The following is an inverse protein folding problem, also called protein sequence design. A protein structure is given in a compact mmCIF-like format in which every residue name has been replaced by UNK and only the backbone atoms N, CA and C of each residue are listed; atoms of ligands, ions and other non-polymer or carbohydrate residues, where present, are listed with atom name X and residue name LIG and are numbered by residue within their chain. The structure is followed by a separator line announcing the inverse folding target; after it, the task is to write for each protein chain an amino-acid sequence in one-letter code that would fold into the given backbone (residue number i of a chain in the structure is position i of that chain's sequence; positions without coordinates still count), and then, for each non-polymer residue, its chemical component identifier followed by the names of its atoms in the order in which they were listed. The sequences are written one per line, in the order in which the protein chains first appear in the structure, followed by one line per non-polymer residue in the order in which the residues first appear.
data_IF_286230634107
#
_entry.id   IF_286230634107
#
_cell.length_a   1.000
_cell.length_b   1.000
_cell.length_c   1.000
_cell.angle_alpha   90.00
_cell.angle_beta   90.00
_cell.angle_gamma   90.00
#
_symmetry.space_group_name_H-M   'P 1'
#
loop_
_entity.id
_entity.type
_entity.pdbx_description
1 polymer ?
#
# COMPACT_ATOMS: atom_id res chain seq x y z
N UNK A 1 -5.93 53.87 60.33
CA UNK A 1 -6.58 52.68 59.96
C UNK A 1 -5.79 51.92 58.05
N UNK A 2 -5.19 52.96 58.06
CA UNK A 2 -4.45 52.94 56.64
C UNK A 2 -2.91 51.99 56.29
N UNK A 3 -2.43 51.85 57.78
CA UNK A 3 -1.33 51.26 57.98
C UNK A 3 -1.22 49.99 58.18
N UNK A 4 -2.13 49.27 58.46
CA UNK A 4 -2.40 48.12 59.16
C UNK A 4 -3.03 47.38 57.95
N UNK A 5 -3.45 47.70 57.07
CA UNK A 5 -4.01 47.22 55.53
C UNK A 5 -2.92 46.77 54.48
N UNK A 6 -1.86 47.42 54.78
CA UNK A 6 -0.58 47.80 54.02
C UNK A 6 0.04 46.67 54.09
N UNK A 7 0.45 46.23 55.75
CA UNK A 7 1.34 45.06 55.84
C UNK A 7 0.32 43.48 55.61
N UNK A 8 -0.83 43.05 56.12
CA UNK A 8 -1.71 42.26 55.18
C UNK A 8 -1.66 42.32 53.97
N UNK A 9 -1.50 43.54 53.02
CA UNK A 9 -1.41 43.07 51.14
C UNK A 9 -0.10 42.83 51.11
N UNK A 10 1.32 43.17 51.59
CA UNK A 10 1.94 42.53 51.55
C UNK A 10 2.27 40.65 51.73
N UNK A 11 2.05 40.41 52.83
CA UNK A 11 1.62 38.88 52.82
C UNK A 11 0.68 37.86 52.30
N UNK A 12 -0.13 38.78 51.78
CA UNK A 12 -1.63 38.05 50.90
C UNK A 12 -1.26 37.96 49.76
N UNK A 13 -0.58 39.05 48.81
CA UNK A 13 -0.61 39.68 46.98
C UNK A 13 0.15 38.55 46.56
N UNK A 14 1.63 38.01 47.79
CA UNK A 14 2.43 37.09 46.73
C UNK A 14 1.84 35.31 46.41
N UNK A 15 0.69 35.35 47.44
CA UNK A 15 -0.04 33.78 47.00
C UNK A 15 -1.18 34.04 45.43
N UNK A 16 -1.99 34.90 45.71
CA UNK A 16 -2.49 35.19 44.96
C UNK A 16 -1.94 35.49 42.95
N UNK A 17 -0.69 35.92 43.59
CA UNK A 17 -0.07 36.50 41.87
C UNK A 17 0.72 34.58 41.20
N UNK A 18 0.81 33.71 42.77
CA UNK A 18 1.23 32.33 42.07
C UNK A 18 0.19 31.71 41.41
N UNK A 19 -1.45 32.04 41.94
CA UNK A 19 -2.36 31.08 41.35
C UNK A 19 -2.50 31.88 39.73
N UNK A 20 -1.57 32.80 39.20
CA UNK A 20 -2.25 33.37 37.72
C UNK A 20 -3.39 33.90 37.61
N UNK A 21 -4.34 34.38 38.49
CA UNK A 21 -5.56 34.67 38.48
C UNK A 21 -5.29 36.50 37.92
N UNK A 22 -6.68 36.65 36.85
CA UNK A 22 -6.94 38.31 36.98
C UNK A 22 -7.29 38.91 37.88
N UNK A 23 -6.43 40.28 37.39
CA UNK A 23 -6.34 41.61 38.91
C UNK A 23 -8.40 41.73 39.52
N UNK A 24 -8.88 41.85 38.49
CA UNK A 24 -10.22 41.78 38.96
C UNK A 24 -10.70 40.68 39.97
N UNK A 25 -10.67 39.66 39.15
CA UNK A 25 -10.57 38.28 40.49
C UNK A 25 -9.55 38.65 41.64
N UNK A 26 -9.07 39.10 41.87
CA UNK A 26 -7.74 39.42 42.98
C UNK A 26 -8.85 40.20 44.16
N UNK A 27 -9.03 41.12 43.33
CA UNK A 27 -9.99 42.42 43.67
C UNK A 27 -11.07 41.78 44.15
N UNK A 28 -11.44 41.11 43.67
CA UNK A 28 -13.31 40.36 44.62
C UNK A 28 -12.33 39.27 45.91
N UNK A 29 -11.38 38.35 45.46
CA UNK A 29 -11.17 37.60 46.11
C UNK A 29 -11.14 38.55 47.80
N UNK A 30 -9.80 39.94 47.74
CA UNK A 30 -9.35 40.59 48.47
C UNK A 30 -10.82 41.12 49.19
N UNK A 31 -12.27 41.30 48.89
CA UNK A 31 -12.91 42.25 48.88
C UNK A 31 -13.73 40.48 50.05
N UNK A 32 -13.87 39.61 49.52
CA UNK A 32 -14.42 37.90 49.96
C UNK A 32 -13.93 37.72 51.63
N UNK A 33 -12.50 37.27 50.54
CA UNK A 33 -11.71 36.40 51.92
C UNK A 33 -11.16 36.98 53.03
N UNK A 34 -10.64 38.61 52.57
CA UNK A 34 -10.16 39.40 53.71
C UNK A 34 -11.04 40.72 54.21
N UNK A 35 -12.01 40.77 53.61
CA UNK A 35 -12.55 42.03 53.87
C UNK A 35 -11.93 42.93 53.59
N UNK A 36 -10.71 43.08 52.38
CA UNK A 36 -10.31 44.33 52.07
C UNK A 36 -10.89 44.80 50.73
N UNK A 37 -11.25 45.98 50.90
CA UNK A 37 -12.03 47.15 49.85
C UNK A 37 -10.94 48.16 49.00
N UNK A 38 -10.50 46.94 48.11
CA UNK A 38 -8.84 48.36 47.25
C UNK A 38 -9.79 48.19 45.48
N UNK A 39 -9.33 49.79 44.79
CA UNK A 39 -9.71 49.61 43.68
C UNK A 39 -8.09 49.12 42.91
N UNK A 40 -8.95 48.45 41.52
CA UNK A 40 -7.57 47.86 40.80
C UNK A 40 -6.46 49.00 40.53
N UNK A 41 -6.68 50.08 40.62
CA UNK A 41 -5.46 50.95 40.64
C UNK A 41 -4.88 50.89 41.91
N UNK A 42 -5.25 50.81 43.03
CA UNK A 42 -4.93 50.42 44.45
C UNK A 42 -3.61 49.28 44.46
N UNK A 43 -4.80 48.46 43.94
CA UNK A 43 -3.86 47.11 43.64
C UNK A 43 -1.92 47.12 42.83
N UNK A 44 -2.64 47.47 41.43
CA UNK A 44 -1.87 47.87 40.59
C UNK A 44 -0.14 48.81 41.57
N UNK A 45 -0.75 49.79 42.18
CA UNK A 45 0.21 50.68 42.63
C UNK A 45 0.85 49.51 43.70
N UNK A 46 0.17 48.92 44.86
CA UNK A 46 1.00 48.27 45.85
C UNK A 46 1.79 46.90 45.41
N UNK A 47 1.28 46.85 44.08
CA UNK A 47 2.01 45.64 43.38
C UNK A 47 3.47 46.17 42.96
N UNK A 48 3.55 47.29 42.20
CA UNK A 48 4.45 47.56 41.92
C UNK A 48 5.56 48.47 43.08
N UNK A 49 5.08 48.66 43.86
CA UNK A 49 6.13 49.11 45.41
C UNK A 49 6.38 47.66 45.65
N UNK A 50 5.78 46.52 45.78
CA UNK A 50 6.32 45.37 46.43
C UNK A 50 7.28 44.59 45.00
N UNK A 51 7.33 45.19 43.45
CA UNK A 51 8.29 44.21 42.91
C UNK A 51 7.64 42.92 42.15
N UNK A 52 6.35 43.09 42.70
CA UNK A 52 5.30 41.97 42.23
C UNK A 52 4.21 42.11 41.15
N UNK A 53 4.84 43.12 39.91
CA UNK A 53 3.87 43.37 38.70
C UNK A 53 4.50 41.92 37.95
N UNK A 54 2.87 41.38 37.29
CA UNK A 54 3.06 40.25 36.63
C UNK A 54 3.54 40.73 35.50
N UNK A 55 4.12 42.17 35.27
CA UNK A 55 5.07 42.18 33.99
C UNK A 55 6.39 41.72 33.84
N UNK A 56 6.88 41.63 35.17
CA UNK A 56 8.45 41.58 35.40
C UNK A 56 8.68 39.88 35.86
N UNK A 57 7.25 38.97 35.11
CA UNK A 57 7.73 37.60 35.01
C UNK A 57 8.01 37.44 34.13
N UNK A 58 7.88 38.26 32.87
CA UNK A 58 8.39 38.42 31.14
C UNK A 58 9.43 38.06 30.51
N UNK A 59 10.23 37.24 31.38
CA UNK A 59 11.76 36.99 30.89
C UNK A 59 11.70 35.49 30.58
N UNK A 60 10.79 35.15 29.45
CA UNK A 60 10.39 33.90 28.48
C UNK A 60 11.90 33.01 28.85
N UNK A 61 11.89 32.21 29.18
CA UNK A 61 13.46 31.11 28.80
C UNK A 61 14.31 30.97 27.42
N UNK A 62 15.05 30.81 27.62
CA UNK A 62 16.29 30.18 26.25
C UNK A 62 15.33 29.17 25.77
N UNK A 63 15.47 27.93 26.50
CA UNK A 63 14.28 27.23 25.96
C UNK A 63 13.16 27.25 25.36
N UNK A 64 12.27 28.22 25.96
CA UNK A 64 10.86 28.61 25.26
C UNK A 64 10.99 29.15 24.11
N UNK A 65 12.48 30.34 24.19
CA UNK A 65 12.34 30.89 22.38
C UNK A 65 13.08 29.85 21.54
N UNK A 66 13.64 29.00 21.59
CA UNK A 66 14.21 28.28 20.65
C UNK A 66 13.28 27.38 20.33
N UNK A 67 11.94 26.39 21.33
CA UNK A 67 10.78 25.66 21.15
C UNK A 67 10.06 26.51 19.99
N UNK A 68 9.65 27.70 20.38
CA UNK A 68 8.95 28.85 19.53
C UNK A 68 9.44 28.97 18.57
N UNK A 69 10.81 29.13 17.81
CA UNK A 69 11.40 29.05 16.81
C UNK A 69 11.48 27.88 15.91
N UNK A 70 11.79 26.91 16.75
CA UNK A 70 11.92 25.35 16.07
C UNK A 70 9.94 25.13 15.14
N UNK A 71 9.07 25.49 15.99
CA UNK A 71 8.04 25.12 15.53
C UNK A 71 7.26 26.00 14.58
N UNK A 72 7.35 27.26 14.67
CA UNK A 72 7.74 28.51 14.02
C UNK A 72 8.14 28.50 12.64
N UNK A 73 9.15 27.88 12.13
CA UNK A 73 9.96 27.10 11.23
C UNK A 73 9.31 25.88 10.61
N UNK A 74 8.84 24.98 11.23
CA UNK A 74 8.06 23.72 11.09
C UNK A 74 6.34 24.37 10.20
N UNK A 75 6.28 25.99 10.18
CA UNK A 75 4.73 26.54 10.02
C UNK A 75 3.51 26.34 10.50
N UNK A 76 3.49 26.09 11.60
CA UNK A 76 2.80 25.86 12.52
C UNK A 76 1.95 27.37 13.26
N UNK A 77 0.58 27.29 12.55
CA UNK A 77 -0.34 28.42 13.12
C UNK A 77 -0.15 28.91 14.80
N UNK A 78 0.42 29.98 15.61
CA UNK A 78 0.47 30.66 16.48
C UNK A 78 -0.44 29.94 17.76
N UNK A 79 -1.64 29.37 17.41
CA UNK A 79 -2.77 28.67 18.65
C UNK A 79 -2.08 27.52 18.71
N UNK A 80 -1.36 26.63 17.39
CA UNK A 80 -0.88 25.19 17.92
C UNK A 80 1.07 25.44 18.43
N UNK A 81 1.12 26.22 18.30
CA UNK A 81 2.64 27.23 18.94
C UNK A 81 2.41 26.57 20.18
N UNK A 82 1.38 27.74 20.93
CA UNK A 82 0.92 27.58 22.26
C UNK A 82 0.36 25.96 22.44
N UNK A 83 0.14 25.03 21.84
CA UNK A 83 -0.43 23.80 22.38
C UNK A 83 1.05 23.02 22.32
N UNK A 84 1.65 23.11 21.38
CA UNK A 84 3.32 22.39 21.43
C UNK A 84 4.04 23.43 22.98
N UNK A 85 3.98 23.84 23.12
CA UNK A 85 4.86 24.51 24.38
C UNK A 85 4.17 24.24 25.73
N UNK A 86 3.02 23.68 25.98
CA UNK A 86 2.00 23.32 26.90
C UNK A 86 2.60 21.82 27.32
N UNK A 87 3.19 21.15 26.10
CA UNK A 87 3.57 20.10 26.43
C UNK A 87 4.54 19.71 26.61
N UNK A 88 5.13 20.76 27.03
CA UNK A 88 6.91 21.07 27.53
C UNK A 88 5.73 22.18 29.02
N UNK A 89 5.04 21.99 29.42
CA UNK A 89 5.18 23.19 30.56
C UNK A 89 5.30 24.52 30.28
N UNK A 90 5.58 25.34 29.39
CA UNK A 90 5.78 26.13 28.98
C UNK A 90 4.32 26.57 28.55
N UNK A 91 3.50 27.57 29.52
CA UNK A 91 2.42 28.43 28.77
C UNK A 91 2.36 29.95 29.33
N UNK A 92 1.90 30.10 27.98
CA UNK A 92 1.94 31.14 27.16
C UNK A 92 0.67 31.65 27.26
N UNK A 93 0.15 33.31 26.66
CA UNK A 93 -1.05 33.62 26.13
C UNK A 93 -0.94 34.23 24.57
N UNK A 94 -1.54 34.14 23.90
CA UNK A 94 -1.22 34.50 22.19
C UNK A 94 -0.92 36.17 22.46
N UNK A 95 -1.00 36.98 23.04
CA UNK A 95 0.02 38.01 23.33
C UNK A 95 1.59 37.61 23.68
N UNK A 96 1.59 37.02 24.57
CA UNK A 96 3.04 36.72 24.87
C UNK A 96 4.07 36.34 23.40
N UNK A 97 3.49 35.29 23.45
CA UNK A 97 3.65 34.15 21.74
C UNK A 97 3.99 35.46 20.99
N UNK A 98 3.27 36.66 20.67
CA UNK A 98 2.83 37.25 19.36
C UNK A 98 4.16 38.27 19.75
N UNK A 99 4.80 38.37 20.73
CA UNK A 99 5.66 39.67 21.65
C UNK A 99 7.19 39.08 21.56
N UNK A 100 6.88 37.41 21.90
CA UNK A 100 8.68 36.81 21.77
C UNK A 100 8.80 37.13 20.37
N UNK A 101 7.96 36.47 19.23
CA UNK A 101 8.17 35.92 17.85
C UNK A 101 8.64 37.51 17.71
N UNK A 102 8.08 38.41 17.91
CA UNK A 102 8.23 39.97 17.33
C UNK A 102 9.79 40.33 17.73
N UNK A 103 10.10 40.29 19.16
CA UNK A 103 11.36 40.42 19.67
C UNK A 103 13.04 39.33 19.12
N UNK A 104 12.55 38.08 18.41
CA UNK A 104 12.84 37.35 18.04
C UNK A 104 12.62 37.37 16.29
N UNK A 105 12.39 38.67 15.77
CA UNK A 105 12.41 39.03 14.30
C UNK A 105 11.61 37.56 13.55
N UNK A 106 10.54 37.02 13.80
CA UNK A 106 9.88 35.78 13.57
C UNK A 106 8.45 36.43 12.80
N UNK A 107 9.04 36.78 11.50
CA UNK A 107 7.88 36.81 10.44
C UNK A 107 7.48 36.10 9.29
N UNK A 108 6.50 35.77 9.20
CA UNK A 108 5.96 34.99 7.72
C UNK A 108 6.37 35.84 6.89
N UNK A 109 6.36 37.32 6.66
CA UNK A 109 6.52 37.83 5.36
C UNK A 109 8.30 38.07 5.66
N UNK A 110 8.89 37.59 4.95
CA UNK A 110 10.28 38.24 5.16
C UNK A 110 10.79 38.43 3.82
N UNK A 111 10.99 39.16 3.47
CA UNK A 111 11.83 39.88 2.30
C UNK A 111 13.23 38.99 2.21
N UNK A 112 13.33 38.45 0.84
CA UNK A 112 13.83 37.64 0.40
C UNK A 112 14.01 38.25 -1.33
N UNK A 113 15.05 38.45 -1.92
CA UNK A 113 15.52 38.52 -3.12
C UNK A 113 14.89 37.60 -4.15
N UNK A 114 14.52 38.03 -5.28
CA UNK A 114 14.42 36.61 -6.36
C UNK A 114 15.48 36.21 -6.96
N UNK A 115 16.58 36.72 -6.93
CA UNK A 115 18.23 36.06 -6.94
C UNK A 115 18.21 34.95 -5.80
N UNK A 116 18.25 35.63 -4.95
CA UNK A 116 18.74 34.21 -3.92
C UNK A 116 17.91 33.29 -3.85
N UNK A 117 16.34 33.37 -4.17
CA UNK A 117 15.69 32.35 -3.96
C UNK A 117 15.84 31.57 -5.33
N UNK A 118 16.05 31.87 -6.45
CA UNK A 118 16.45 31.42 -7.56
C UNK A 118 17.35 30.14 -7.45
N UNK A 119 18.83 31.21 -6.48
CA UNK A 119 20.04 29.94 -6.61
C UNK A 119 19.84 29.13 -5.58
N UNK A 120 19.06 29.54 -4.66
CA UNK A 120 18.83 28.13 -3.45
C UNK A 120 17.74 27.18 -3.76
N UNK A 121 17.09 27.70 -4.81
CA UNK A 121 16.45 26.18 -5.29
C UNK A 121 16.91 25.47 -6.66
N UNK A 122 17.89 25.87 -7.15
CA UNK A 122 18.71 25.85 -8.29
C UNK A 122 19.59 24.79 -7.31
N UNK A 123 20.24 25.17 -6.51
CA UNK A 123 20.91 24.13 -5.71
C UNK A 123 20.41 23.30 -5.20
N UNK A 124 19.50 23.22 -4.61
CA UNK A 124 18.19 22.37 -4.16
C UNK A 124 18.36 21.42 -5.58
N UNK A 125 17.86 21.64 -6.75
CA UNK A 125 17.19 20.89 -8.13
C UNK A 125 18.57 20.44 -8.05
N UNK A 126 20.12 20.55 -7.98
CA UNK A 126 21.05 19.54 -8.18
C UNK A 126 21.41 18.05 -7.69
N UNK A 127 20.80 17.75 -6.41
CA UNK A 127 20.51 17.29 -5.69
C UNK A 127 19.14 16.58 -5.46
N UNK A 128 19.16 15.32 -4.60
CA UNK A 128 17.80 14.59 -4.19
C UNK A 128 16.73 15.69 -4.39
N UNK A 129 16.82 16.75 -3.92
CA UNK A 129 15.60 17.58 -4.03
C UNK A 129 14.88 18.10 -5.02
N UNK A 130 15.45 17.60 -6.62
CA UNK A 130 14.74 17.82 -7.74
C UNK A 130 13.45 17.01 -7.86
N UNK A 131 13.18 16.19 -7.40
CA UNK A 131 12.58 15.56 -7.72
C UNK A 131 10.87 16.44 -6.63
N UNK A 132 11.20 17.24 -5.45
CA UNK A 132 10.18 17.71 -4.87
C UNK A 132 9.25 18.46 -5.75
N UNK A 133 7.64 18.30 -5.08
CA UNK A 133 6.89 19.17 -5.90
C UNK A 133 7.08 20.70 -4.85
N UNK A 134 5.72 21.14 -5.57
CA UNK A 134 5.66 22.20 -5.09
C UNK A 134 5.57 22.75 -3.84
N UNK A 135 4.75 22.08 -3.14
CA UNK A 135 4.42 21.78 -1.72
C UNK A 135 5.48 21.28 -0.79
N UNK A 136 6.17 20.34 -1.05
CA UNK A 136 7.49 19.87 -0.35
C UNK A 136 8.77 20.86 -0.80
N UNK A 137 8.90 21.40 -1.73
CA UNK A 137 9.91 22.31 -1.76
C UNK A 137 9.55 23.24 -1.19
N UNK A 138 8.02 23.84 -0.75
CA UNK A 138 8.14 25.14 0.24
C UNK A 138 7.89 24.58 1.36
N UNK A 139 8.01 23.64 1.84
CA UNK A 139 7.92 22.81 3.15
C UNK A 139 10.09 22.55 3.65
N UNK A 140 10.01 22.51 2.22
CA UNK A 140 11.86 22.02 2.54
C UNK A 140 12.59 23.85 2.72
N UNK A 141 11.93 24.56 2.29
CA UNK A 141 12.67 25.98 2.29
C UNK A 141 12.41 26.21 3.16
N UNK A 142 11.32 26.26 4.16
CA UNK A 142 11.06 26.19 5.74
C UNK A 142 11.97 25.44 6.35
N UNK A 143 12.06 24.51 6.48
CA UNK A 143 13.06 23.66 7.71
C UNK A 143 14.59 23.81 6.89
N UNK A 144 14.48 23.93 6.08
CA UNK A 144 16.45 23.68 5.84
C UNK A 144 16.58 25.07 5.69
N UNK A 145 16.24 25.91 5.47
CA UNK A 145 16.69 27.23 4.89
C UNK A 145 15.49 28.72 5.88
N UNK A 146 15.00 27.95 6.70
CA UNK A 146 14.44 28.94 7.18
C UNK A 146 13.41 30.11 6.67
N UNK A 147 13.21 29.87 5.47
CA UNK A 147 12.69 31.03 4.21
C UNK A 147 10.69 30.38 4.45
N UNK A 148 10.24 31.50 4.46
CA UNK A 148 8.55 31.35 4.29
C UNK A 148 8.40 32.48 3.24
N UNK A 149 8.37 31.07 1.74
CA UNK A 149 7.68 31.57 0.21
C UNK A 149 6.52 31.35 -0.04
N UNK A 150 5.88 32.27 -1.00
CA UNK A 150 4.68 31.76 -1.40
C UNK A 150 4.53 30.52 -2.74
N UNK A 151 3.73 30.11 -2.86
CA UNK A 151 3.69 28.50 -3.46
C UNK A 151 3.65 29.22 -4.62
N UNK A 152 2.98 30.50 -5.17
CA UNK A 152 3.16 31.12 -6.11
C UNK A 152 4.70 31.12 -7.00
N UNK A 153 5.88 31.78 -6.24
CA UNK A 153 6.72 32.31 -6.51
C UNK A 153 7.32 31.02 -6.53
N UNK A 154 7.38 30.12 -5.83
CA UNK A 154 7.93 29.02 -6.39
C UNK A 154 7.71 28.16 -6.78
N UNK A 155 6.10 28.08 -7.52
CA UNK A 155 5.93 27.86 -8.99
C UNK A 155 6.48 28.10 -10.06
N UNK A 156 6.51 29.72 -10.17
CA UNK A 156 7.07 30.98 -11.25
C UNK A 156 8.69 30.12 -11.38
N UNK A 157 9.31 29.81 -10.23
CA UNK A 157 10.90 29.73 -10.30
C UNK A 157 11.08 28.22 -10.58
N UNK A 158 10.73 27.59 -10.03
CA UNK A 158 10.85 26.18 -10.71
C UNK A 158 10.01 25.83 -11.94
N UNK A 159 9.57 26.60 -12.66
CA UNK A 159 8.78 26.58 -13.92
C UNK A 159 10.21 27.61 -14.74
N UNK A 160 10.70 28.61 -14.43
CA UNK A 160 11.48 29.11 -15.28
C UNK A 160 13.16 28.42 -15.26
N UNK A 161 12.99 27.19 -14.39
CA UNK A 161 14.48 26.63 -14.04
C UNK A 161 14.31 25.29 -14.35
N UNK A 162 12.69 24.38 -14.16
CA UNK A 162 13.03 22.89 -14.88
C UNK A 162 11.46 23.19 -15.61
N UNK A 163 10.90 23.80 -16.70
CA UNK A 163 9.65 23.66 -17.41
C UNK A 163 8.88 22.24 -17.63
N UNK A 164 9.82 21.66 -18.52
CA UNK A 164 9.32 20.24 -18.73
C UNK A 164 9.37 19.51 -17.84
N UNK A 165 9.42 18.95 -16.47
CA UNK A 165 9.15 18.54 -14.89
C UNK A 165 8.13 19.10 -15.11
N UNK A 166 7.65 20.38 -14.68
CA UNK A 166 6.38 21.05 -14.44
C UNK A 166 4.97 20.12 -15.49
N UNK A 167 5.79 20.56 -16.98
CA UNK A 167 4.75 19.69 -18.29
C UNK A 167 4.28 18.45 -17.68
N UNK A 168 5.47 17.78 -17.17
CA UNK A 168 5.14 16.04 -16.90
C UNK A 168 4.65 16.01 -15.82
N UNK A 169 4.45 16.76 -14.84
CA UNK A 169 3.78 16.69 -13.33
C UNK A 169 2.57 16.99 -13.24
N UNK A 170 2.35 18.28 -14.57
CA UNK A 170 0.69 18.58 -14.81
C UNK A 170 0.25 17.35 -15.60
N UNK A 171 0.77 16.70 -16.72
CA UNK A 171 -0.33 16.04 -17.37
C UNK A 171 -0.87 14.41 -16.57
N UNK A 172 -0.53 14.38 -15.22
CA UNK A 172 -1.10 12.85 -14.78
C UNK A 172 -1.73 12.20 -15.36
N UNK A 173 -0.26 11.99 -16.44
CA UNK A 173 -0.04 10.50 -16.96
C UNK A 173 0.83 9.70 -16.01
N UNK A 174 0.13 8.91 -15.97
CA UNK A 174 1.30 7.49 -15.53
C UNK A 174 2.07 7.57 -16.45
N UNK A 175 3.55 7.37 -16.83
CA UNK A 175 4.08 7.16 -17.87
C UNK A 175 4.40 5.91 -18.02
N UNK A 176 3.64 5.58 -18.86
CA UNK A 176 3.03 3.90 -19.06
C UNK A 176 4.85 3.46 -19.37
N UNK A 177 5.23 3.03 -18.31
CA UNK A 177 6.26 1.91 -18.62
C UNK A 177 6.48 0.91 -19.66
N UNK A 178 6.77 1.29 -21.00
CA UNK A 178 6.70 0.57 -22.08
C UNK A 178 7.58 -0.61 -21.84
N UNK A 179 7.37 -2.15 -21.51
CA UNK A 179 7.72 -3.06 -21.53
C UNK A 179 8.44 -3.24 -22.99
N UNK A 180 9.85 -3.21 -22.95
CA UNK A 180 10.32 -3.82 -24.18
C UNK A 180 10.94 -5.50 -23.89
N UNK A 181 10.54 -6.41 -24.50
CA UNK A 181 10.95 -7.62 -24.76
C UNK A 181 11.06 -8.49 -25.75
N UNK A 182 12.05 -8.69 -25.98
CA UNK A 182 12.62 -9.25 -27.45
C UNK A 182 12.08 -10.97 -27.87
N UNK A 183 11.67 -11.23 -27.17
CA UNK A 183 10.51 -12.37 -27.99
C UNK A 183 10.21 -13.67 -26.94
N UNK A 184 9.31 -14.74 -26.95
CA UNK A 184 8.87 -15.56 -26.48
C UNK A 184 9.20 -16.04 -25.52
N UNK A 185 9.29 -16.51 -24.05
CA UNK A 185 10.34 -17.24 -23.53
C UNK A 185 11.60 -16.61 -22.59
N UNK A 186 11.28 -15.06 -23.00
CA UNK A 186 12.51 -14.16 -22.46
C UNK A 186 12.10 -13.44 -20.82
N UNK A 187 10.89 -13.40 -21.13
CA UNK A 187 10.11 -12.70 -19.37
C UNK A 187 9.13 -13.67 -19.31
N UNK A 188 8.89 -14.69 -18.42
CA UNK A 188 7.63 -15.13 -17.43
C UNK A 188 7.35 -14.16 -16.29
N UNK A 189 6.24 -13.79 -16.24
CA UNK A 189 5.57 -12.75 -15.45
C UNK A 189 4.80 -13.40 -14.44
N UNK A 190 4.79 -14.10 -13.51
CA UNK A 190 4.23 -15.16 -12.54
C UNK A 190 3.68 -13.69 -10.74
N UNK A 191 2.57 -14.34 -10.83
CA UNK A 191 1.46 -13.42 -9.52
C UNK A 191 1.18 -14.20 -9.09
N UNK A 192 -0.08 -14.22 -7.88
CA UNK A 192 -1.37 -14.48 -7.23
C UNK A 192 -2.26 -13.61 -7.43
N UNK A 193 -3.23 -14.39 -7.54
CA UNK A 193 -4.42 -13.11 -7.37
C UNK A 193 -5.72 -13.81 -6.08
N UNK A 194 -5.63 -13.10 -5.18
CA UNK A 194 -6.27 -13.51 -3.74
C UNK A 194 -7.69 -12.50 -3.21
N UNK A 195 -8.35 -11.98 -4.94
CA UNK A 195 -9.85 -11.36 -4.55
C UNK A 195 -10.90 -12.74 -4.26
N UNK A 196 -10.42 -13.77 -4.47
CA UNK A 196 -11.16 -15.01 -3.97
C UNK A 196 -10.67 -15.56 -2.70
N UNK A 197 -9.61 -14.98 -2.12
CA UNK A 197 -9.58 -16.12 -1.15
C UNK A 197 -10.06 -15.57 0.17
N UNK A 198 -11.20 -14.65 0.26
CA UNK A 198 -11.93 -14.75 1.62
C UNK A 198 -12.30 -15.86 1.88
N UNK A 199 -13.38 -16.42 0.49
CA UNK A 199 -13.76 -17.92 -0.26
C UNK A 199 -12.93 -19.02 0.23
N UNK A 200 -11.71 -19.09 0.42
CA UNK A 200 -11.22 -20.44 0.48
C UNK A 200 -10.29 -20.27 -0.88
N UNK A 201 -10.58 -19.68 -1.91
CA UNK A 201 -10.19 -20.13 -3.39
C UNK A 201 -8.84 -18.94 -3.80
N UNK A 202 -7.90 -19.48 -4.14
CA UNK A 202 -6.78 -18.66 -4.26
C UNK A 202 -5.92 -19.09 -6.28
N UNK A 203 -6.09 -17.65 -6.87
CA UNK A 203 -5.56 -18.26 -7.88
C UNK A 203 -4.17 -17.83 -8.40
N UNK A 204 -3.39 -18.35 -9.05
CA UNK A 204 -2.04 -18.17 -9.62
C UNK A 204 -1.92 -17.95 -10.86
N UNK A 205 -0.92 -17.63 -11.60
CA UNK A 205 -0.95 -16.70 -13.08
C UNK A 205 0.42 -17.00 -13.21
N UNK A 206 0.86 -17.35 -14.42
CA UNK A 206 2.25 -17.20 -15.39
C UNK A 206 1.60 -16.73 -16.44
N UNK A 207 2.22 -15.46 -17.24
CA UNK A 207 2.09 -14.88 -18.54
C UNK A 207 3.70 -14.54 -18.77
N UNK A 208 3.71 -15.37 -20.35
CA UNK A 208 4.95 -14.83 -20.81
C UNK A 208 4.91 -13.07 -21.57
N UNK A 209 5.49 -12.49 -21.07
CA UNK A 209 5.51 -10.96 -21.11
C UNK A 209 5.39 -10.24 -22.70
N UNK A 210 5.90 -10.89 -23.69
CA UNK A 210 6.61 -10.80 -24.93
C UNK A 210 5.02 -11.20 -25.53
N UNK A 211 4.57 -12.39 -25.82
CA UNK A 211 3.71 -13.04 -26.74
C UNK A 211 2.25 -12.77 -25.93
N UNK A 212 2.09 -12.24 -24.43
CA UNK A 212 0.94 -12.79 -23.59
C UNK A 212 0.06 -13.46 -23.55
N UNK A 213 0.56 -15.00 -23.83
CA UNK A 213 0.29 -16.39 -23.48
C UNK A 213 0.14 -16.56 -22.38
N UNK A 214 -0.94 -17.16 -21.68
CA UNK A 214 -0.54 -17.29 -20.50
C UNK A 214 -0.42 -19.40 -20.35
N UNK A 215 0.99 -19.04 -19.67
CA UNK A 215 1.81 -20.42 -19.68
C UNK A 215 1.05 -21.54 -18.48
N UNK A 216 0.02 -20.75 -17.59
CA UNK A 216 -0.43 -21.64 -16.73
C UNK A 216 -1.28 -20.49 -15.84
N UNK A 217 -2.64 -20.98 -15.72
CA UNK A 217 -3.50 -20.36 -14.86
C UNK A 217 -4.37 -21.10 -13.67
N UNK A 218 -4.13 -21.70 -12.73
CA UNK A 218 -4.01 -22.56 -11.96
C UNK A 218 -4.98 -22.17 -10.55
N UNK A 219 -5.49 -22.85 -9.67
CA UNK A 219 -6.76 -22.37 -8.33
C UNK A 219 -6.41 -23.41 -7.33
N UNK A 220 -6.09 -23.14 -6.29
CA UNK A 220 -6.33 -24.09 -5.15
C UNK A 220 -6.41 -23.46 -3.67
N UNK A 221 -6.28 -24.28 -3.15
CA UNK A 221 -6.86 -23.60 -1.36
C UNK A 221 -5.58 -22.92 -0.83
N UNK A 222 -4.41 -22.85 -1.59
CA UNK A 222 -3.44 -22.13 -0.54
C UNK A 222 -2.03 -21.42 -1.59
N UNK A 223 -1.87 -20.16 -1.90
CA UNK A 223 -1.01 -19.50 -2.60
C UNK A 223 0.56 -19.51 -1.47
N UNK A 224 0.64 -19.76 -0.35
CA UNK A 224 1.45 -19.47 0.65
C UNK A 224 2.57 -20.68 0.81
N UNK A 225 1.71 -21.89 0.15
CA UNK A 225 2.90 -22.96 0.20
C UNK A 225 3.64 -23.33 -0.76
N UNK A 226 5.00 -22.94 -0.94
CA UNK A 226 5.91 -22.69 -2.16
C UNK A 226 6.17 -24.25 -3.12
N UNK A 227 5.67 -25.19 -2.51
CA UNK A 227 5.54 -26.40 -3.15
C UNK A 227 4.67 -26.55 -4.23
N UNK A 228 3.04 -25.47 -3.75
CA UNK A 228 2.25 -25.95 -4.61
C UNK A 228 2.97 -24.76 -6.06
N UNK A 229 3.33 -23.58 -5.84
CA UNK A 229 3.58 -23.01 -6.99
C UNK A 229 5.09 -23.46 -7.62
N UNK A 230 5.49 -23.98 -6.89
CA UNK A 230 6.71 -25.24 -7.38
C UNK A 230 6.17 -26.04 -8.69
N UNK A 231 4.99 -27.11 -8.33
CA UNK A 231 4.36 -27.78 -8.91
C UNK A 231 3.60 -26.82 -10.21
N UNK A 232 3.02 -25.47 -9.86
CA UNK A 232 2.40 -25.06 -11.42
C UNK A 232 3.43 -24.78 -12.50
N UNK A 233 4.94 -24.39 -11.70
CA UNK A 233 6.32 -24.22 -12.67
C UNK A 233 6.37 -25.29 -13.15
N UNK A 234 6.79 -26.59 -12.71
CA UNK A 234 7.23 -27.85 -12.86
C UNK A 234 6.36 -28.19 -13.72
N UNK A 235 4.76 -28.34 -13.53
CA UNK A 235 3.56 -29.04 -14.74
C UNK A 235 3.81 -28.17 -15.87
N UNK A 236 3.80 -26.70 -15.72
CA UNK A 236 4.22 -26.12 -17.28
C UNK A 236 5.51 -26.06 -17.62
N UNK A 237 6.79 -26.49 -17.06
CA UNK A 237 8.40 -26.71 -17.99
C UNK A 237 7.59 -28.50 -18.97
N UNK A 238 7.16 -29.13 -18.17
CA UNK A 238 6.66 -30.44 -19.01
C UNK A 238 5.41 -30.16 -19.66
N UNK A 239 4.55 -29.71 -19.79
CA UNK A 239 3.64 -29.18 -20.79
C UNK A 239 4.28 -28.69 -21.67
N UNK A 240 5.74 -27.47 -21.87
CA UNK A 240 6.50 -27.10 -22.78
C UNK A 240 7.73 -27.98 -22.77
N UNK A 241 7.56 -29.22 -22.91
CA UNK A 241 8.16 -30.64 -23.24
C UNK A 241 9.99 -29.67 -22.82
N UNK A 242 9.95 -29.39 -21.28
CA UNK A 242 11.03 -29.05 -20.91
C UNK A 242 11.80 -27.61 -21.00
N UNK A 243 11.74 -26.38 -21.87
CA UNK A 243 11.28 -25.33 -21.93
C UNK A 243 11.21 -24.34 -20.54
N UNK A 244 12.32 -23.82 -19.84
CA UNK A 244 12.53 -22.32 -19.34
C UNK A 244 12.75 -21.10 -19.78
N UNK A 245 11.81 -20.06 -19.11
CA UNK A 245 12.35 -18.54 -19.50
C UNK A 245 14.04 -18.21 -19.41
N UNK A 246 14.13 -17.48 -19.91
CA UNK A 246 15.29 -16.33 -20.06
C UNK A 246 15.49 -15.33 -18.06
N UNK A 247 14.33 -14.87 -17.73
CA UNK A 247 13.99 -14.43 -17.10
C UNK A 247 12.69 -14.94 -16.37
N UNK A 248 12.90 -15.18 -15.49
CA UNK A 248 11.30 -15.37 -14.11
C UNK A 248 10.96 -13.92 -13.54
N UNK A 249 10.31 -13.63 -13.57
CA UNK A 249 9.90 -11.90 -12.72
C UNK A 249 8.98 -12.17 -11.72
N UNK A 250 8.88 -11.89 -10.88
CA UNK A 250 8.41 -12.49 -9.95
C UNK A 250 8.06 -11.21 -8.15
N UNK A 251 6.99 -10.99 -7.76
CA UNK A 251 7.10 -10.21 -6.51
C UNK A 251 8.08 -10.88 -5.44
N UNK A 252 8.35 -10.02 -4.78
CA UNK A 252 8.76 -10.51 -3.25
C UNK A 252 7.87 -11.12 -2.30
N UNK A 253 8.12 -12.31 -2.59
CA UNK A 253 7.00 -13.57 -2.03
C UNK A 253 7.68 -14.66 -1.32
N UNK A 254 7.06 -15.04 -0.50
CA UNK A 254 7.22 -16.26 0.79
C UNK A 254 7.36 -17.72 -0.35
N UNK A 255 6.34 -17.53 -0.96
CA UNK A 255 5.91 -18.44 -2.37
C UNK A 255 6.90 -18.73 -3.01
N UNK A 256 7.79 -18.05 -3.71
CA UNK A 256 8.45 -17.97 -4.50
C UNK A 256 9.69 -19.04 -3.94
N UNK A 257 9.79 -19.23 -2.64
CA UNK A 257 10.92 -19.51 -1.83
C UNK A 257 11.54 -21.24 -2.44
N UNK A 258 10.78 -21.55 -3.39
CA UNK A 258 11.44 -23.40 -4.11
C UNK A 258 11.74 -22.64 -5.42
N UNK A 259 10.33 -22.34 -6.26
CA UNK A 259 10.65 -22.19 -7.54
C UNK A 259 11.56 -20.95 -7.48
N UNK A 260 12.11 -19.79 -7.10
CA UNK A 260 13.58 -19.37 -7.43
C UNK A 260 14.78 -20.12 -7.64
N UNK A 261 15.14 -20.52 -6.19
CA UNK A 261 16.45 -21.18 -6.99
C UNK A 261 16.01 -22.88 -7.93
N UNK A 262 14.90 -23.18 -8.17
CA UNK A 262 14.99 -24.43 -9.08
C UNK A 262 15.22 -23.90 -10.11
N UNK A 263 14.73 -22.56 -10.89
CA UNK A 263 14.61 -21.74 -11.84
C UNK A 263 16.12 -21.37 -12.03
N UNK A 264 17.08 -21.04 -11.02
CA UNK A 264 18.25 -20.16 -11.27
C UNK A 264 19.15 -21.76 -11.21
N UNK A 265 18.80 -23.03 -10.78
CA UNK A 265 19.78 -24.33 -10.90
C UNK A 265 19.24 -24.94 -12.79
N UNK A 266 18.45 -24.91 -12.85
CA UNK A 266 18.31 -24.99 -14.18
C UNK A 266 18.94 -24.01 -15.41
N UNK A 267 19.08 -22.96 -14.90
CA UNK A 267 19.71 -21.98 -15.83
C UNK A 267 21.28 -21.78 -15.44
N UNK A 268 21.95 -22.22 -14.15
CA UNK A 268 23.73 -22.03 -13.95
C UNK A 268 23.99 -22.41 -15.02
N UNK A 269 24.09 -23.38 -15.70
CA UNK A 269 25.14 -24.07 -16.83
C UNK A 269 24.94 -23.31 -18.03
N UNK A 270 23.97 -22.40 -18.49
CA UNK A 270 23.89 -21.84 -19.94
C UNK A 270 24.64 -20.42 -19.54
N UNK A 271 25.43 -20.21 -20.86
CA UNK A 271 25.84 -19.23 -20.98
C UNK A 271 25.75 -17.60 -21.62
N UNK A 272 24.52 -17.14 -21.52
CA UNK A 272 23.89 -16.05 -21.42
C UNK A 272 24.19 -14.97 -20.00
N UNK A 273 24.16 -13.86 -20.59
CA UNK A 273 24.16 -12.92 -19.91
C UNK A 273 23.31 -13.02 -18.04
N UNK A 274 21.83 -13.88 -18.29
CA UNK A 274 20.92 -13.86 -17.57
C UNK A 274 20.82 -15.30 -16.80
N UNK A 275 22.21 -16.07 -17.04
CA UNK A 275 22.24 -17.66 -16.57
C UNK A 275 22.56 -17.58 -15.01
N UNK A 276 22.04 -18.82 -14.30
CA UNK A 276 21.86 -19.03 -13.09
C UNK A 276 21.25 -17.74 -11.94
N UNK A 277 22.02 -16.67 -11.14
CA UNK A 277 21.23 -16.22 -10.00
C UNK A 277 20.50 -15.02 -11.03
N UNK A 278 21.30 -14.26 -12.26
CA UNK A 278 20.04 -13.34 -12.84
C UNK A 278 18.72 -13.85 -13.66
N UNK A 279 18.71 -15.31 -13.98
CA UNK A 279 17.38 -15.52 -14.47
C UNK A 279 16.69 -15.51 -13.52
N UNK A 280 16.49 -14.69 -12.12
CA UNK A 280 15.40 -14.83 -11.24
C UNK A 280 14.92 -13.03 -11.47
N UNK A 281 14.57 -12.47 -11.12
CA UNK A 281 14.11 -10.89 -10.55
C UNK A 281 13.28 -10.65 -10.11
N UNK A 282 13.30 -9.94 -8.82
CA UNK A 282 12.61 -9.45 -7.79
C UNK A 282 11.72 -8.05 -8.51
N UNK A 283 10.60 -8.11 -8.11
CA UNK A 283 10.34 -6.40 -8.37
C UNK A 283 9.25 -6.54 -7.34
N UNK A 284 8.76 -4.89 -7.26
CA UNK A 284 7.43 -4.46 -6.85
C UNK A 284 6.00 -4.57 -7.94
N UNK A 285 4.88 -5.06 -7.56
CA UNK A 285 3.79 -5.46 -8.16
C UNK A 285 3.66 -4.29 -9.17
N UNK A 286 4.13 -3.13 -8.93
CA UNK A 286 4.14 -2.08 -10.51
C UNK A 286 4.90 -2.45 -11.51
N UNK A 287 5.95 -2.99 -11.20
CA UNK A 287 6.89 -4.09 -12.38
C UNK A 287 6.34 -5.09 -12.89
N UNK A 288 5.89 -6.21 -12.00
CA UNK A 288 4.89 -7.04 -12.55
C UNK A 288 4.01 -6.71 -13.78
N UNK A 289 3.98 -5.20 -14.74
CA UNK A 289 3.12 -5.23 -15.22
C UNK A 289 1.68 -5.99 -16.01
N UNK A 290 2.43 -7.22 -16.80
CA UNK A 290 1.61 -8.21 -17.96
C UNK A 290 0.63 -8.92 -16.88
N UNK A 291 0.92 -9.33 -16.17
CA UNK A 291 -0.14 -10.34 -15.08
C UNK A 291 -0.51 -9.65 -14.33
N UNK A 292 -0.37 -8.55 -13.82
CA UNK A 292 -1.38 -7.79 -13.24
C UNK A 292 -2.23 -7.29 -13.70
N UNK A 293 -1.79 -6.27 -15.50
CA UNK A 293 -2.93 -6.07 -16.38
C UNK A 293 -4.31 -6.98 -16.79
N UNK A 294 -3.70 -8.20 -17.08
CA UNK A 294 -3.83 -9.30 -16.88
C UNK A 294 -5.14 -9.62 -16.38
N UNK A 295 -5.02 -9.78 -14.37
CA UNK A 295 -5.81 -9.74 -13.54
C UNK A 295 -7.19 -8.51 -13.52
N UNK A 296 -6.62 -7.66 -14.20
CA UNK A 296 -7.65 -6.64 -14.45
C UNK A 296 -8.46 -7.02 -15.51
N UNK A 297 -8.08 -7.88 -16.29
CA UNK A 297 -9.05 -8.26 -17.65
C UNK A 297 -9.96 -9.49 -16.76
N UNK A 298 -9.74 -10.81 -16.02
CA UNK A 298 -9.69 -11.51 -15.56
C UNK A 298 -10.70 -11.16 -14.35
N UNK A 299 -10.70 -9.79 -13.89
CA UNK A 299 -11.44 -9.62 -12.66
C UNK A 299 -12.97 -8.97 -13.47
N UNK A 300 -12.75 -8.25 -14.89
CA UNK A 300 -14.23 -7.62 -15.82
C UNK A 300 -14.70 -9.05 -16.13
N UNK A 301 -14.13 -9.90 -16.52
CA UNK A 301 -14.57 -10.74 -17.67
C UNK A 301 -14.76 -12.13 -16.62
N UNK A 302 -14.69 -12.26 -16.00
CA UNK A 302 -15.22 -13.50 -15.26
C UNK A 302 -15.17 -13.18 -13.50
N UNK A 303 -13.98 -12.71 -12.95
CA UNK A 303 -14.34 -12.72 -11.88
C UNK A 303 -15.15 -12.42 -10.78
N UNK A 304 -15.49 -11.31 -11.19
CA UNK A 304 -16.55 -10.56 -10.54
C UNK A 304 -17.99 -10.61 -10.47
N UNK A 305 -18.15 -11.93 -11.05
CA UNK A 305 -19.73 -12.87 -10.89
C UNK A 305 -19.63 -13.72 -10.00
N UNK A 306 -17.84 -14.23 -9.30
CA UNK A 306 -17.47 -15.71 -8.46
C UNK A 306 -17.66 -14.38 -7.20
N UNK A 307 -17.28 -13.14 -7.07
CA UNK A 307 -17.19 -12.44 -5.93
C UNK A 307 -18.57 -11.61 -5.90
N UNK A 308 -19.21 -11.27 -6.61
CA UNK A 308 -21.03 -11.25 -6.24
C UNK A 308 -21.89 -12.49 -5.96
N UNK A 309 -21.56 -13.77 -6.46
CA UNK A 309 -22.05 -14.66 -6.25
C UNK A 309 -21.61 -15.10 -4.61
N UNK A 310 -20.94 -15.11 -4.15
CA UNK A 310 -19.81 -15.44 -2.89
C UNK A 310 -20.54 -14.72 -1.90
N UNK A 311 -20.23 -13.51 -2.04
CA UNK A 311 -20.75 -11.99 -1.01
C UNK A 311 -22.45 -12.10 -1.25
N UNK A 312 -23.01 -12.17 -1.97
CA UNK A 312 -24.57 -12.96 -2.24
C UNK A 312 -24.70 -13.97 -1.08
N UNK A 313 -23.81 -15.06 -1.08
CA UNK A 313 -24.33 -16.83 0.26
C UNK A 313 -23.47 -15.92 1.53
N UNK A 314 -22.63 -15.06 1.35
CA UNK A 314 -22.53 -14.78 3.02
C UNK A 314 -23.38 -13.96 3.17
N UNK A 315 -24.31 -12.87 2.73
CA UNK A 315 -24.86 -11.62 3.37
C UNK A 315 -26.34 -12.66 3.32
N UNK A 316 -26.96 -13.44 2.94
CA UNK A 316 -27.84 -14.38 3.09
C UNK A 316 -27.80 -15.11 4.65
N UNK A 317 -26.12 -15.34 4.91
CA UNK A 317 -26.09 -16.28 6.00
C UNK A 317 -25.82 -17.49 5.96
N UNK A 318 -25.72 -17.80 4.60
CA UNK A 318 -25.59 -19.69 3.94
C UNK A 318 -24.02 -19.38 4.23
N UNK A 319 -23.12 -18.99 4.47
CA UNK A 319 -22.05 -18.87 4.35
C UNK A 319 -21.00 -18.35 5.38
N UNK A 320 -20.21 -18.63 6.46
CA UNK A 320 -19.23 -17.98 7.58
C UNK A 320 -17.94 -18.41 7.62
N UNK A 321 -17.08 -17.56 7.15
CA UNK A 321 -15.81 -17.42 7.48
C UNK A 321 -15.22 -18.47 8.74
N UNK A 322 -15.84 -18.46 9.83
CA UNK A 322 -15.22 -19.29 10.83
C UNK A 322 -15.99 -20.48 11.35
N UNK A 323 -16.52 -20.74 10.16
CA UNK A 323 -17.69 -22.24 10.16
C UNK A 323 -16.35 -23.00 9.43
N UNK A 324 -16.40 -24.32 9.64
CA UNK A 324 -15.56 -25.11 9.04
C UNK A 324 -16.29 -26.14 7.81
N UNK A 325 -17.64 -26.46 8.12
CA UNK A 325 -18.61 -27.15 7.20
C UNK A 325 -18.90 -26.17 5.55
N UNK A 326 -19.30 -24.74 6.43
CA UNK A 326 -19.66 -23.92 5.12
C UNK A 326 -18.38 -23.74 4.28
N UNK A 327 -16.90 -23.64 4.85
CA UNK A 327 -15.90 -23.57 3.87
C UNK A 327 -15.81 -24.49 2.67
N UNK A 328 -15.50 -25.98 3.63
CA UNK A 328 -15.53 -27.12 3.22
C UNK A 328 -16.38 -27.74 1.86
N UNK A 329 -18.09 -27.39 2.53
CA UNK A 329 -19.15 -27.37 1.47
C UNK A 329 -18.83 -26.50 0.10
N UNK A 330 -18.39 -25.18 0.27
CA UNK A 330 -18.29 -24.21 -0.72
C UNK A 330 -16.88 -24.59 -1.58
N UNK A 331 -16.02 -25.28 -1.19
CA UNK A 331 -14.61 -25.79 -1.69
C UNK A 331 -14.69 -26.80 -2.50
N UNK A 332 -15.78 -27.92 -1.95
CA UNK A 332 -16.27 -29.20 -2.48
C UNK A 332 -17.03 -29.17 -3.83
N UNK A 333 -17.96 -27.71 -3.93
CA UNK A 333 -19.16 -27.82 -4.73
C UNK A 333 -18.59 -26.65 -6.01
N UNK A 334 -17.69 -25.82 -5.52
CA UNK A 334 -17.28 -24.74 -6.57
C UNK A 334 -15.46 -24.55 -6.92
N UNK A 335 -14.89 -25.85 -6.21
CA UNK A 335 -14.02 -25.60 -6.75
C UNK A 335 -13.07 -26.15 -8.17
N UNK A 336 -14.25 -27.65 -8.58
CA UNK A 336 -14.49 -28.26 -10.28
C UNK A 336 -14.74 -27.21 -11.18
N UNK A 337 -15.90 -26.34 -10.70
CA UNK A 337 -16.52 -25.41 -11.56
C UNK A 337 -15.30 -24.48 -11.68
N UNK A 338 -15.05 -23.28 -10.64
CA UNK A 338 -14.05 -23.33 -11.03
C UNK A 338 -12.39 -23.29 -12.18
N UNK A 339 -11.90 -24.45 -11.23
CA UNK A 339 -10.95 -25.09 -12.14
C UNK A 339 -11.13 -25.18 -13.70
N UNK A 340 -12.65 -26.17 -13.96
CA UNK A 340 -12.72 -25.91 -15.38
C UNK A 340 -12.98 -24.75 -16.60
N UNK A 341 -13.58 -23.85 -15.59
CA UNK A 341 -13.68 -22.06 -16.23
C UNK A 341 -12.18 -21.42 -16.29
N UNK A 342 -11.40 -21.47 -15.37
CA UNK A 342 -9.76 -21.06 -15.39
C UNK A 342 -9.58 -21.86 -17.05
N UNK A 343 -9.47 -23.24 -16.85
CA UNK A 343 -8.82 -23.68 -18.08
C UNK A 343 -9.56 -23.38 -19.15
N UNK A 344 -10.86 -23.03 -19.61
CA UNK A 344 -11.13 -22.62 -20.74
C UNK A 344 -11.34 -21.54 -20.72
N UNK A 345 -11.21 -20.12 -20.10
CA UNK A 345 -11.11 -18.84 -20.09
C UNK A 345 -9.26 -19.00 -20.84
N UNK A 346 -8.25 -19.89 -20.39
CA UNK A 346 -6.77 -20.28 -20.63
C UNK A 346 -7.11 -20.58 -21.92
N UNK A 347 -7.76 -20.82 -22.45
CA UNK A 347 -8.15 -21.16 -23.88
C UNK A 347 -8.45 -20.83 -24.66
N UNK A 348 -9.16 -20.00 -23.94
CA UNK A 348 -10.06 -18.68 -25.14
C UNK A 348 -9.32 -17.50 -25.18
N UNK A 349 -8.25 -17.12 -24.22
CA UNK A 349 -7.44 -16.09 -23.94
C UNK A 349 -6.49 -16.36 -24.88
N UNK A 350 -5.82 -17.77 -25.02
CA UNK A 350 -4.46 -18.05 -25.37
C UNK A 350 -5.06 -17.86 -27.30
N UNK A 351 -6.10 -18.37 -27.75
CA UNK A 351 -6.54 -18.39 -28.95
C UNK A 351 -7.15 -17.02 -29.17
N UNK A 352 -7.83 -15.86 -28.49
CA UNK A 352 -8.43 -14.74 -28.95
C UNK A 352 -7.18 -13.69 -29.86
N UNK A 353 -7.61 -13.19 -30.29
CA UNK A 353 -7.02 -12.13 -31.74
C UNK A 353 -6.68 -10.70 -31.01
N UNK A 354 -5.66 -10.41 -30.34
CA UNK A 354 -5.33 -9.05 -29.80
C UNK A 354 -5.06 -7.86 -31.06
N UNK A 355 -6.26 -7.45 -30.83
CA UNK A 355 -5.86 -5.51 -31.47
C UNK A 355 -4.44 -5.35 -31.63
N UNK A 356 -4.21 -4.39 -32.80
CA UNK A 356 -3.47 -3.72 -33.01
C UNK A 356 -3.25 -2.72 -31.79
N UNK A 357 -1.72 -1.68 -31.31
CA UNK A 357 -2.02 -0.85 -30.40
C UNK A 357 -0.57 -0.25 -30.65
N UNK A 358 -0.57 1.03 -31.24
CA UNK A 358 0.42 1.58 -31.70
C UNK A 358 1.56 1.91 -30.31
N UNK A 359 1.17 2.13 -29.44
CA UNK A 359 2.18 2.23 -28.24
C UNK A 359 2.89 0.80 -27.27
N UNK A 360 1.77 -0.21 -28.23
CA UNK A 360 2.73 -1.51 -27.50
C UNK A 360 3.67 -1.64 -28.22
N UNK A 361 4.95 -2.13 -27.78
CA UNK A 361 5.99 -2.91 -28.40
C UNK A 361 6.04 -4.34 -28.46
N UNK A 362 4.69 -4.75 -27.61
CA UNK A 362 4.70 -6.08 -27.75
C UNK A 362 3.39 -6.40 -28.96
N UNK A 363 3.53 -7.67 -29.53
CA UNK A 363 2.47 -8.18 -31.25
C UNK A 363 1.79 -8.18 -30.62
N UNK A 364 0.77 -7.58 -31.67
CA UNK A 364 -0.44 -7.85 -31.59
C UNK A 364 -0.92 -9.10 -32.07
N UNK A 365 -1.83 -9.72 -32.51
CA UNK A 365 -2.47 -10.86 -32.86
C UNK A 365 -2.55 -11.91 -31.97
N UNK A 366 -2.91 -13.58 -32.18
CA UNK A 366 -2.98 -14.45 -31.47
C UNK A 366 -2.11 -14.38 -30.38
N UNK A 367 -1.94 -14.56 -28.42
CA UNK A 367 -0.71 -14.92 -28.06
C UNK A 367 -0.56 -16.57 -28.46
N UNK A 368 -1.00 -17.80 -28.66
CA UNK A 368 -0.58 -18.67 -29.21
C UNK A 368 0.64 -19.04 -30.84
N UNK A 369 -0.35 -17.99 -31.50
CA UNK A 369 0.84 -18.00 -32.59
C UNK A 369 2.04 -17.03 -32.16
N UNK A 370 1.75 -15.80 -31.41
CA UNK A 370 3.01 -15.19 -30.76
C UNK A 370 4.08 -15.53 -30.38
N UNK A 371 3.68 -16.74 -29.28
CA UNK A 371 4.45 -17.48 -28.67
C UNK A 371 5.11 -18.77 -29.51
N UNK A 372 4.24 -19.36 -30.41
CA UNK A 372 5.11 -21.17 -30.85
C UNK A 372 5.24 -20.60 -32.49
N UNK A 373 4.98 -19.13 -32.65
CA UNK A 373 5.92 -19.06 -34.23
C UNK A 373 5.92 -17.51 -34.14
N UNK A 374 7.32 -17.46 -33.36
CA UNK A 374 7.85 -15.80 -33.19
C UNK A 374 8.49 -15.55 -34.24
N UNK A 375 8.48 -16.27 -35.26
CA UNK A 375 9.28 -15.90 -36.79
C UNK A 375 7.98 -14.83 -37.71
N UNK A 376 6.95 -14.99 -37.30
CA UNK A 376 5.31 -13.92 -37.76
C UNK A 376 6.41 -12.57 -37.56
N UNK A 377 7.04 -12.35 -36.33
CA UNK A 377 7.18 -11.04 -35.66
C UNK A 377 8.69 -10.74 -35.58
N UNK A 378 9.30 -11.70 -37.15
CA UNK A 378 10.58 -11.27 -36.82
C UNK A 378 11.79 -11.74 -35.84
N UNK A 379 11.24 -12.43 -34.68
CA UNK A 379 11.76 -12.48 -33.38
C UNK A 379 11.71 -14.44 -33.45
N UNK A 380 12.43 -14.66 -32.28
CA UNK A 380 12.92 -16.53 -32.16
C UNK A 380 12.68 -16.69 -30.94
N UNK A 381 12.27 -18.01 -30.22
CA UNK A 381 12.23 -18.76 -29.15
C UNK A 381 13.71 -17.93 -28.39
N UNK A 382 13.13 -17.63 -26.79
CA UNK A 382 14.50 -17.40 -26.38
C UNK A 382 14.45 -18.20 -24.64
N UNK A 383 13.94 -19.32 -24.82
CA UNK A 383 13.39 -20.17 -23.35
C UNK A 383 14.81 -20.99 -24.27
N UNK A 384 14.94 -22.39 -22.67
CA UNK A 384 16.05 -22.46 -22.42
C UNK A 384 15.67 -24.30 -22.53
N UNK A 385 16.24 -25.03 -23.00
CA UNK A 385 16.17 -26.60 -22.41
C UNK A 385 16.24 -27.32 -21.20
N UNK A 386 15.94 -27.91 -20.25
CA UNK A 386 16.69 -27.88 -19.16
C UNK A 386 16.80 -29.70 -19.31
N UNK A 387 17.86 -30.38 -18.11
CA UNK A 387 18.25 -31.40 -18.05
C UNK A 387 17.37 -32.01 -17.49
N UNK A 388 16.56 -33.34 -18.02
CA UNK A 388 15.53 -34.42 -17.40
C UNK A 388 16.05 -34.60 -15.97
N UNK A 389 17.15 -34.97 -15.65
CA UNK A 389 17.27 -35.72 -14.71
C UNK A 389 17.47 -34.33 -13.68
N UNK A 390 17.21 -33.32 -13.90
CA UNK A 390 17.83 -32.06 -12.66
C UNK A 390 15.72 -32.11 -12.86
N UNK A 391 15.38 -32.32 -13.51
CA UNK A 391 13.27 -31.44 -13.61
C UNK A 391 12.81 -32.81 -12.58
N UNK A 392 13.34 -34.13 -12.74
CA UNK A 392 13.15 -34.89 -12.11
C UNK A 392 13.37 -35.29 -10.48
N UNK A 393 14.60 -34.65 -10.52
CA UNK A 393 15.44 -34.61 -9.22
C UNK A 393 14.72 -33.99 -8.26
N UNK A 394 14.47 -32.00 -8.90
CA UNK A 394 13.19 -31.37 -8.37
C UNK A 394 11.81 -31.72 -7.99
N UNK A 395 11.15 -32.57 -8.95
CA UNK A 395 10.10 -33.27 -9.06
C UNK A 395 9.95 -34.46 -7.80
N UNK A 396 10.53 -35.17 -7.39
CA UNK A 396 10.42 -36.08 -6.73
C UNK A 396 10.83 -35.33 -5.30
N UNK A 397 12.02 -34.42 -5.27
CA UNK A 397 12.35 -34.08 -3.60
C UNK A 397 10.89 -33.24 -3.12
N UNK A 398 10.13 -32.46 -4.12
CA UNK A 398 9.51 -31.47 -3.25
C UNK A 398 8.40 -31.69 -3.75
N UNK A 399 7.35 -32.62 -4.58
CA UNK A 399 6.47 -32.36 -4.95
C UNK A 399 5.61 -33.58 -6.08
N UNK A 400 6.55 -34.99 -4.85
CA UNK A 400 5.84 -36.04 -5.30
C UNK A 400 4.55 -36.40 -4.67
N UNK A 401 4.46 -35.69 -3.26
CA UNK A 401 2.89 -36.46 -3.00
C UNK A 401 1.50 -35.75 -3.69
N UNK A 402 1.04 -36.63 -4.52
CA UNK A 402 0.00 -36.84 -5.04
C UNK A 402 -0.98 -35.81 -4.31
N UNK A 403 -1.16 -35.74 -3.20
CA UNK A 403 -1.72 -34.67 -2.33
C UNK A 403 -1.57 -33.32 -2.49
N UNK A 404 -0.60 -33.16 -2.78
CA UNK A 404 -0.12 -31.54 -2.57
C UNK A 404 -0.76 -30.16 -3.14
N UNK A 405 -1.62 -31.04 -4.08
CA UNK A 405 -2.88 -29.83 -4.68
C UNK A 405 -4.32 -30.18 -4.55
N UNK A 406 -4.61 -31.14 -3.83
CA UNK A 406 -5.88 -31.75 -3.31
C UNK A 406 -6.65 -30.72 -2.46
N UNK A 407 -7.43 -30.40 -2.59
CA UNK A 407 -8.39 -29.19 -1.47
C UNK A 407 -8.93 -29.79 -0.38
N UNK A 408 -9.26 -30.74 -0.28
CA UNK A 408 -9.71 -32.10 0.48
C UNK A 408 -9.34 -33.06 0.77
N UNK A 409 -9.19 -33.70 2.08
CA UNK A 409 -9.34 -35.29 2.02
C UNK A 409 -10.13 -36.55 1.35
N UNK A 410 -9.20 -37.23 1.18
CA UNK A 410 -10.34 -38.73 0.21
C UNK A 410 -11.32 -38.61 1.06
N UNK A 411 -11.04 -38.74 2.41
CA UNK A 411 -12.24 -39.33 3.11
C UNK A 411 -13.71 -38.45 3.17
N UNK A 412 -13.57 -37.08 3.46
CA UNK A 412 -14.07 -36.00 3.43
C UNK A 412 -14.65 -36.08 1.79
N UNK A 413 -13.98 -36.20 0.87
CA UNK A 413 -14.66 -36.10 -0.62
C UNK A 413 -15.80 -37.05 -1.11
N UNK A 414 -15.36 -38.25 0.02
CA UNK A 414 -16.17 -39.30 -0.25
C UNK A 414 -17.52 -39.47 0.34
N UNK A 415 -17.53 -38.69 1.34
CA UNK A 415 -18.16 -38.22 2.32
C UNK A 415 -19.91 -37.51 1.52
N UNK A 416 -18.56 -35.88 0.99
CA UNK A 416 -19.41 -34.89 0.16
C UNK A 416 -20.03 -36.15 -1.20
N UNK A 417 -19.24 -36.84 -1.94
CA UNK A 417 -19.18 -37.40 -3.53
C UNK A 417 -20.90 -38.64 -3.21
N UNK A 418 -21.31 -38.92 -2.00
CA UNK A 418 -22.12 -39.46 -1.52
C UNK A 418 -23.24 -38.97 -1.11
N UNK A 419 -23.09 -37.47 -0.44
CA UNK A 419 -24.52 -36.97 -0.28
C UNK A 419 -24.59 -36.49 -1.87
N UNK A 420 -23.62 -35.43 -2.32
CA UNK A 420 -24.38 -35.04 -3.50
C UNK A 420 -24.85 -35.82 -4.53
N UNK A 421 -24.28 -37.07 -4.53
CA UNK A 421 -25.49 -37.87 -5.59
C UNK A 421 -26.06 -38.00 -5.08
N UNK A 422 -26.60 -38.40 -4.07
CA UNK A 422 -28.50 -38.55 -3.29
C UNK A 422 -28.98 -36.96 -3.98
N UNK A 423 -28.60 -36.06 -3.34
CA UNK A 423 -29.23 -34.77 -4.12
C UNK A 423 -29.65 -34.91 -5.40
N UNK A 424 -28.40 -34.86 -6.39
CA UNK A 424 -28.75 -35.02 -7.81
C UNK A 424 -29.51 -36.08 -8.37
N UNK A 425 -29.40 -37.36 -7.62
CA UNK A 425 -30.80 -38.24 -8.24
C UNK A 425 -31.83 -37.85 -7.61
N UNK A 426 -32.21 -36.89 -6.40
CA UNK A 426 -33.66 -36.47 -6.01
C UNK A 426 -34.04 -35.54 -6.68
N UNK A 427 -32.73 -34.86 -7.75
CA UNK A 427 -33.35 -33.63 -8.55
C UNK A 427 -33.83 -33.75 -9.75
N UNK A 428 -33.53 -35.06 -10.04
CA UNK A 428 -33.18 -35.79 -11.67
C UNK A 428 -32.20 -34.80 -12.34
N UNK A 429 -31.22 -34.46 -11.54
CA UNK A 429 -29.88 -34.04 -12.81
C UNK A 429 -28.82 -34.72 -12.27
N UNK A 430 -27.98 -34.65 -13.72
CA UNK A 430 -26.97 -35.95 -13.47
C UNK A 430 -25.44 -35.13 -13.36
N UNK A 431 -25.16 -33.94 -12.96
CA UNK A 431 -24.21 -33.24 -12.73
C UNK A 431 -24.29 -31.66 -12.05
N UNK A 432 -23.13 -31.36 -10.98
CA UNK A 432 -23.39 -29.89 -10.53
C UNK A 432 -22.55 -29.02 -11.41
N UNK A 433 -23.26 -28.20 -11.95
CA UNK A 433 -22.91 -27.04 -12.98
C UNK A 433 -23.46 -25.59 -12.13
N UNK A 434 -23.08 -24.57 -13.26
CA UNK A 434 -23.16 -23.27 -12.89
C UNK A 434 -24.71 -22.97 -12.43
N UNK A 435 -25.15 -23.49 -12.66
CA UNK A 435 -26.71 -22.54 -12.70
C UNK A 435 -27.84 -24.07 -11.49
N UNK A 436 -27.02 -24.82 -11.01
CA UNK A 436 -27.92 -25.41 -9.85
C UNK A 436 -26.80 -25.89 -8.80
N UNK A 437 -25.49 -25.43 -8.88
CA UNK A 437 -24.21 -25.16 -7.72
C UNK A 437 -25.06 -24.56 -6.52
N UNK A 438 -25.50 -23.58 -6.59
CA UNK A 438 -26.05 -22.77 -5.36
C UNK A 438 -27.10 -23.78 -4.55
N UNK A 439 -27.77 -24.30 -5.18
CA UNK A 439 -29.37 -25.27 -4.31
C UNK A 439 -28.64 -26.47 -3.97
N UNK A 440 -27.40 -26.98 -4.68
CA UNK A 440 -27.06 -28.35 -4.52
C UNK A 440 -25.81 -27.57 -3.20
N UNK A 441 -25.32 -26.43 -3.16
CA UNK A 441 -24.26 -26.20 -1.81
C UNK A 441 -25.22 -25.82 -0.85
N UNK A 442 -26.55 -25.46 -0.92
CA UNK A 442 -27.09 -25.34 0.26
C UNK A 442 -27.81 -26.16 0.85
N UNK A 443 -28.27 -27.06 0.19
CA UNK A 443 -28.68 -28.45 0.26
C UNK A 443 -27.33 -29.19 1.26
N UNK A 444 -26.07 -29.68 0.42
CA UNK A 444 -25.20 -30.16 1.02
C UNK A 444 -25.14 -29.59 2.24
N UNK A 445 -24.56 -28.51 2.75
CA UNK A 445 -24.40 -27.54 3.77
C UNK A 445 -25.06 -27.80 5.13
N UNK A 446 -26.66 -27.74 4.86
CA UNK A 446 -27.67 -28.33 5.80
C UNK A 446 -27.15 -29.63 6.09
N UNK A 447 -27.11 -30.49 5.53
CA UNK A 447 -27.22 -31.97 5.72
C UNK A 447 -26.01 -32.37 6.89
N UNK A 448 -24.60 -31.30 5.95
CA UNK A 448 -23.67 -31.62 6.82
C UNK A 448 -23.74 -30.94 7.87
N UNK A 449 -24.21 -30.07 8.17
CA UNK A 449 -24.53 -29.62 9.57
C UNK A 449 -25.58 -29.98 10.54
N UNK A 450 -26.49 -31.23 10.21
CA UNK A 450 -27.38 -31.89 10.05
C UNK A 450 -26.51 -33.24 11.17
N UNK A 451 -25.29 -33.60 10.34
CA UNK A 451 -24.64 -35.07 11.10
C UNK A 451 -23.21 -34.90 12.13
N UNK A 452 -22.79 -33.29 11.71
CA UNK A 452 -21.77 -32.98 12.68
C UNK A 452 -22.14 -32.11 13.79
#
# INVERSE_FOLDING_TARGET
MVIIEKERLGSILPLYIQENITYDKIVEKLLNEYRIKISKRQLIRELKNLGLLKYQRNNISFEAKNLIKHYFYKGKKDKVILLYLNKHDIFLSLYQLKKVRHQLSLSRKQECTDEMLVEIIFNEMNYSNKYLGIRLMQNHLKIAYNLFVSRQKIRDILYLLDPEALVNRKQKKLKRRVMHVQGPNFVWSVDGYDKLSHWGFYIHGCIDAYSRYIIWLQIGISNKKSQIILKYYLDAINELRGIVPRVIRADLGVEYALMAPSQIFFRENHADVRAGILSWKYGPSTSNQRIEAWWSLLRKMKSQYWIELFSEIESNGEWNYYDYIDRECLIYIYMPLLKQELAELRQEWNSHRIRYDNKSHCPSGVPEDNYFLPEINNTKDYGFSINSTDYEYIYQTYCSDSNLIEYLSLERKNIYNEIVEKILVYRNESLVNISNAMEIYSTLRIYVHQLE
#
